data_IF_757097343757
#
_entry.id   IF_757097343757
#
_cell.length_a   1.000
_cell.length_b   1.000
_cell.length_c   1.000
_cell.angle_alpha   90.00
_cell.angle_beta   90.00
_cell.angle_gamma   90.00
#
_symmetry.space_group_name_H-M   'P 1'
#
loop_
_entity.id
_entity.type
_entity.pdbx_description
1 polymer ?
#
# COMPACT_ATOMS: atom_id res chain seq x y z
N UNK A 1 -5.45 -11.08 -7.25
CA UNK A 1 -4.78 -12.53 -7.06
C UNK A 1 -3.35 -12.32 -6.20
N UNK A 2 -3.48 -13.31 -5.46
CA UNK A 2 -1.72 -13.67 -4.92
C UNK A 2 -1.33 -14.95 -5.29
N UNK A 3 -0.78 -15.03 -5.76
CA UNK A 3 0.36 -16.55 -5.54
C UNK A 3 1.45 -16.75 -4.95
N UNK A 4 1.35 -17.87 -4.16
CA UNK A 4 2.48 -17.83 -3.02
C UNK A 4 3.28 -18.75 -3.45
N UNK A 5 4.24 -18.69 -3.60
CA UNK A 5 5.00 -20.35 -4.04
C UNK A 5 6.06 -20.48 -2.77
N UNK A 6 6.16 -21.73 -2.86
CA UNK A 6 7.31 -22.44 -1.82
C UNK A 6 8.13 -23.40 -2.14
N UNK A 7 9.51 -22.96 -2.19
CA UNK A 7 10.46 -23.69 -2.31
C UNK A 7 10.62 -24.74 -2.04
N UNK A 8 11.29 -25.84 -2.23
CA UNK A 8 12.43 -27.30 -1.36
C UNK A 8 13.00 -26.58 -0.55
N UNK A 9 13.73 -25.38 -0.94
CA UNK A 9 14.66 -25.38 -0.10
C UNK A 9 14.57 -23.40 -0.02
N UNK A 10 15.58 -22.62 0.79
CA UNK A 10 15.39 -21.37 1.51
C UNK A 10 16.61 -20.49 0.88
N UNK A 11 16.52 -19.77 0.60
CA UNK A 11 17.91 -19.00 -0.11
C UNK A 11 18.47 -18.39 1.32
N UNK A 12 19.78 -17.58 1.04
CA UNK A 12 20.39 -18.20 0.46
C UNK A 12 21.19 -19.90 -0.04
N UNK A 13 21.31 -19.86 -0.86
CA UNK A 13 21.77 -21.42 -1.41
C UNK A 13 22.93 -21.91 -2.27
N UNK A 14 23.71 -22.80 -2.80
CA UNK A 14 24.70 -23.62 -3.61
C UNK A 14 24.25 -23.11 -4.70
N UNK A 15 22.72 -23.34 -5.53
CA UNK A 15 22.25 -23.09 -6.52
C UNK A 15 21.42 -22.38 -6.54
N UNK A 16 21.34 -21.27 -7.99
CA UNK A 16 21.08 -19.85 -7.71
C UNK A 16 19.18 -20.33 -8.50
N UNK A 17 19.12 -21.60 -8.64
CA UNK A 17 17.33 -22.07 -8.71
C UNK A 17 17.26 -23.33 -7.80
N UNK A 18 16.03 -22.82 -7.44
CA UNK A 18 15.59 -24.00 -6.34
C UNK A 18 13.78 -24.15 -6.81
N UNK A 19 13.73 -25.56 -7.25
CA UNK A 19 12.19 -25.94 -7.41
C UNK A 19 11.22 -25.55 -6.11
N UNK A 20 10.40 -24.83 -7.03
CA UNK A 20 8.71 -24.95 -6.08
C UNK A 20 8.42 -26.11 -5.90
N UNK A 21 8.25 -26.85 -4.41
CA UNK A 21 7.36 -27.47 -3.83
C UNK A 21 6.02 -27.49 -4.08
N UNK A 22 5.52 -26.04 -3.24
CA UNK A 22 3.77 -25.85 -3.03
C UNK A 22 3.33 -24.36 -3.54
N UNK A 23 2.70 -24.40 -4.24
CA UNK A 23 1.88 -23.33 -4.46
C UNK A 23 0.13 -23.09 -4.09
N UNK A 24 0.45 -21.98 -3.43
CA UNK A 24 -0.89 -21.42 -3.16
C UNK A 24 -1.40 -19.70 -3.79
N UNK A 25 -2.86 -20.03 -3.89
CA UNK A 25 -3.72 -19.08 -4.39
C UNK A 25 -4.59 -18.17 -3.66
N UNK A 26 -4.07 -17.02 -3.70
CA UNK A 26 -5.60 -16.47 -2.89
C UNK A 26 -6.21 -15.07 -3.91
N UNK A 27 -7.47 -15.35 -4.10
CA UNK A 27 -7.90 -14.23 -4.35
C UNK A 27 -8.39 -13.07 -3.25
N UNK A 28 -7.70 -12.05 -3.79
CA UNK A 28 -7.91 -10.52 -2.90
C UNK A 28 -9.53 -10.24 -3.41
N UNK A 29 -10.20 -9.63 -2.42
CA UNK A 29 -11.13 -8.63 -2.68
C UNK A 29 -10.98 -7.24 -2.90
N UNK A 30 -11.91 -6.44 -3.80
CA UNK A 30 -11.13 -5.58 -4.47
C UNK A 30 -11.01 -4.17 -3.28
N UNK A 31 -11.69 -4.73 -1.93
CA UNK A 31 -11.27 -3.43 -0.83
C UNK A 31 -10.23 -4.25 -0.14
N UNK A 32 -9.53 -4.96 -0.35
CA UNK A 32 -8.58 -5.87 0.33
C UNK A 32 -7.37 -5.12 -0.96
N UNK A 33 -7.39 -5.28 -1.94
CA UNK A 33 -6.26 -4.70 -2.77
C UNK A 33 -5.64 -3.41 -2.42
N UNK A 34 -7.95 -1.98 -2.24
CA UNK A 34 -7.53 -0.72 -1.45
C UNK A 34 -6.66 -0.55 -0.46
N UNK A 35 -6.93 -1.52 0.51
CA UNK A 35 -5.83 -1.56 1.54
C UNK A 35 -4.99 -1.62 1.74
N UNK A 36 -4.17 -3.01 0.83
CA UNK A 36 -2.82 -3.21 0.86
C UNK A 36 -2.31 -2.09 -0.19
N UNK A 37 -2.49 -1.46 -0.75
CA UNK A 37 -1.95 -0.22 -1.97
C UNK A 37 -2.06 0.63 -0.75
N UNK A 38 -3.03 1.12 -0.07
CA UNK A 38 -2.35 2.56 1.09
C UNK A 38 -1.95 2.19 1.55
N UNK A 39 -1.57 0.93 2.52
CA UNK A 39 -0.39 0.35 3.41
C UNK A 39 0.66 0.36 2.75
N UNK A 40 0.81 0.07 1.33
CA UNK A 40 2.28 0.01 0.79
C UNK A 40 2.88 1.32 0.20
N UNK A 41 1.99 2.65 0.04
CA UNK A 41 1.79 3.66 -0.31
C UNK A 41 2.40 4.44 1.04
N UNK A 42 1.59 4.39 1.93
CA UNK A 42 2.24 4.55 3.64
C UNK A 42 3.28 4.13 4.08
N UNK A 43 3.46 3.30 4.02
CA UNK A 43 5.12 2.80 4.79
C UNK A 43 5.74 3.20 3.72
N UNK A 44 6.25 3.15 2.64
CA UNK A 44 6.47 3.94 1.47
C UNK A 44 7.24 5.77 1.94
N UNK A 45 6.09 5.84 2.12
CA UNK A 45 6.57 7.92 2.18
C UNK A 45 6.88 7.68 3.71
N UNK A 46 6.49 6.95 4.68
CA UNK A 46 6.98 6.78 6.20
C UNK A 46 8.45 6.44 6.28
N UNK A 47 9.17 5.60 5.45
CA UNK A 47 10.41 5.30 5.29
C UNK A 47 11.03 6.55 4.58
N UNK A 48 10.77 7.11 3.41
CA UNK A 48 11.17 8.16 3.24
C UNK A 48 11.74 9.56 4.46
N UNK A 49 10.76 9.97 4.70
CA UNK A 49 10.86 10.63 6.26
C UNK A 49 11.20 10.29 7.42
N UNK A 50 11.90 9.15 7.16
CA UNK A 50 11.98 8.57 8.33
C UNK A 50 14.11 8.32 8.08
N UNK A 51 14.31 8.58 6.93
CA UNK A 51 15.80 8.53 6.53
C UNK A 51 16.34 9.61 6.89
N UNK A 52 17.64 8.60 7.89
CA UNK A 52 18.46 10.03 8.21
C UNK A 52 18.90 11.12 7.27
N UNK A 53 19.20 11.05 6.03
CA UNK A 53 19.35 11.77 5.13
C UNK A 53 18.03 11.55 3.99
N UNK A 54 17.64 12.28 3.50
CA UNK A 54 16.37 12.39 3.12
C UNK A 54 16.41 12.28 1.86
N UNK A 55 16.41 11.74 0.94
CA UNK A 55 15.98 11.87 -0.83
C UNK A 55 14.92 12.57 -1.16
N UNK A 56 15.34 14.09 -1.36
CA UNK A 56 14.52 14.91 -1.69
C UNK A 56 13.08 14.37 -3.02
N UNK A 57 14.26 13.88 -3.81
CA UNK A 57 14.04 13.53 -5.45
C UNK A 57 12.41 12.44 -5.24
N UNK A 58 13.05 11.30 -4.39
CA UNK A 58 11.96 10.15 -4.36
C UNK A 58 10.63 10.97 -3.23
N UNK A 59 11.28 11.46 -2.05
CA UNK A 59 10.14 11.87 -1.33
C UNK A 59 9.27 12.78 -2.29
N UNK A 60 9.46 13.73 -3.01
CA UNK A 60 8.63 14.75 -4.30
C UNK A 60 7.81 13.58 -5.11
N UNK A 61 8.71 12.82 -5.60
CA UNK A 61 7.85 12.17 -6.71
C UNK A 61 6.98 11.16 -5.69
N UNK A 62 6.85 10.46 -4.97
CA UNK A 62 6.02 9.98 -4.28
C UNK A 62 5.22 10.30 -3.74
N UNK A 63 5.22 11.59 -2.77
CA UNK A 63 4.48 12.13 -2.44
C UNK A 63 3.00 13.39 -3.41
N UNK A 64 4.14 13.63 -4.64
CA UNK A 64 3.16 14.00 -5.89
C UNK A 64 2.02 13.16 -6.38
N UNK A 65 2.55 11.65 -6.60
CA UNK A 65 1.47 10.74 -6.93
C UNK A 65 0.70 10.15 -5.83
N UNK A 66 0.43 10.75 -4.46
CA UNK A 66 -0.19 10.18 -3.61
C UNK A 66 -1.16 11.36 -3.45
N UNK A 67 -0.70 12.83 -3.37
CA UNK A 67 -2.13 14.60 -3.11
C UNK A 67 -2.13 14.82 -4.18
N UNK A 68 -1.29 14.44 -5.56
CA UNK A 68 -1.59 15.49 -6.64
C UNK A 68 -1.69 14.24 -7.93
N UNK A 69 -2.35 13.29 -8.01
CA UNK A 69 -2.38 12.70 -9.06
C UNK A 69 -3.18 12.78 -10.37
N UNK A 70 -2.72 12.91 -11.53
CA UNK A 70 -3.79 13.26 -12.15
C UNK A 70 -4.11 12.36 -13.55
N UNK A 71 -3.01 11.24 -13.37
CA UNK A 71 -3.73 10.40 -14.72
C UNK A 71 -3.98 9.49 -13.75
N UNK A 72 -4.28 8.65 -12.80
CA UNK A 72 -4.34 7.77 -12.00
C UNK A 72 -4.94 7.88 -11.60
N UNK A 73 -6.70 6.95 -11.22
CA UNK A 73 -7.56 7.84 -9.77
C UNK A 73 -7.16 8.57 -8.73
N UNK A 74 -6.27 7.49 -8.43
CA UNK A 74 -6.15 7.86 -6.94
C UNK A 74 -6.74 7.30 -6.00
N UNK A 75 -5.77 8.34 -4.83
CA UNK A 75 -6.70 7.30 -3.46
C UNK A 75 -8.00 7.56 -2.99
N UNK A 76 -8.75 9.08 -3.42
CA UNK A 76 -9.89 9.43 -3.07
C UNK A 76 -10.74 8.14 -3.69
N UNK A 77 -10.40 8.33 -5.27
CA UNK A 77 -11.12 6.93 -5.62
C UNK A 77 -11.44 5.45 -4.50
N UNK A 78 -10.56 4.81 -3.76
CA UNK A 78 -11.09 4.20 -2.94
C UNK A 78 -12.11 4.61 -1.76
N UNK A 79 -11.38 5.98 -1.35
CA UNK A 79 -12.20 6.44 -0.33
C UNK A 79 -13.60 6.28 -0.52
N UNK A 80 -14.06 7.12 -1.80
CA UNK A 80 -15.41 6.78 -2.10
C UNK A 80 -15.92 5.55 -2.57
N UNK A 81 -14.72 4.46 -2.95
CA UNK A 81 -15.86 2.92 -3.42
C UNK A 81 -15.86 2.26 -2.22
N UNK A 82 -15.24 2.59 -0.85
CA UNK A 82 -15.37 1.86 0.12
C UNK A 82 -15.63 2.34 1.31
N UNK A 83 -15.36 3.74 1.74
CA UNK A 83 -15.68 4.63 2.65
C UNK A 83 -16.89 5.34 2.78
N UNK A 84 -17.12 5.56 1.77
CA UNK A 84 -18.60 6.50 1.84
C UNK A 84 -19.76 5.64 2.30
N UNK A 85 -20.97 6.45 3.37
CA UNK A 85 -21.56 5.65 3.97
C UNK A 85 -22.85 4.98 3.09
N UNK A 86 -23.30 5.54 1.93
CA UNK A 86 -23.89 4.62 0.79
C UNK A 86 -23.39 3.65 0.44
N UNK A 87 -21.90 3.46 0.30
CA UNK A 87 -20.97 1.80 -0.45
C UNK A 87 -20.73 1.16 0.90
N UNK A 88 -20.14 1.57 2.04
CA UNK A 88 -19.69 0.98 3.22
C UNK A 88 -20.32 0.06 4.01
N UNK A 89 -21.45 0.02 3.85
CA UNK A 89 -22.49 -1.28 3.87
C UNK A 89 -22.16 -2.38 3.48
N UNK A 90 -21.84 -2.13 2.21
CA UNK A 90 -21.84 -3.67 1.30
C UNK A 90 -20.51 -4.36 1.63
N UNK A 91 -19.75 -4.16 2.36
CA UNK A 91 -18.41 -4.63 3.10
C UNK A 91 -18.24 -4.88 4.45
N UNK A 92 -17.89 -5.90 4.63
CA UNK A 92 -17.83 -6.32 6.12
C UNK A 92 -16.71 -5.09 6.90
N UNK A 93 -17.80 -4.66 8.24
CA UNK A 93 -17.41 -3.81 9.21
C UNK A 93 -15.87 -3.41 9.15
N UNK A 94 -15.48 -4.79 9.66
CA UNK A 94 -13.86 -5.00 9.89
C UNK A 94 -13.33 -4.44 8.87
N UNK A 95 -13.05 -4.97 7.57
CA UNK A 95 -12.72 -4.28 6.15
C UNK A 95 -12.67 -2.63 6.29
N UNK A 96 -13.80 -2.29 6.81
CA UNK A 96 -14.08 -0.44 6.21
C UNK A 96 -13.09 0.31 7.55
N UNK A 97 -13.74 -0.76 8.65
CA UNK A 97 -12.44 0.49 9.34
C UNK A 97 -11.03 0.03 9.69
N UNK A 98 -10.65 -0.82 9.10
CA UNK A 98 -9.11 -1.51 8.39
C UNK A 98 -8.87 -0.58 7.62
N UNK A 99 -9.35 -0.35 6.17
CA UNK A 99 -9.38 0.27 5.50
C UNK A 99 -9.54 2.49 5.75
N UNK A 100 -10.17 2.46 6.65
CA UNK A 100 -10.57 3.86 7.33
C UNK A 100 -8.99 4.29 7.95
N UNK A 101 -8.36 3.36 8.85
CA UNK A 101 -7.34 3.24 9.79
C UNK A 101 -6.22 3.41 8.84
N UNK A 102 -6.19 2.99 8.19
CA UNK A 102 -5.19 2.84 7.06
C UNK A 102 -4.75 4.73 6.35
N UNK A 103 -6.30 4.51 5.87
CA UNK A 103 -6.50 6.07 4.95
C UNK A 103 -5.92 7.06 6.55
N UNK A 104 -5.92 7.43 7.81
CA UNK A 104 -5.49 7.92 8.74
C UNK A 104 -4.35 7.77 8.75
N UNK A 105 -3.45 6.94 8.81
CA UNK A 105 -2.47 6.63 8.88
C UNK A 105 -1.30 7.35 7.17
N UNK A 106 -1.97 7.35 6.55
CA UNK A 106 -1.93 7.31 4.99
C UNK A 106 -1.20 9.05 5.22
N UNK A 107 -2.76 10.08 5.56
CA UNK A 107 -2.83 11.43 5.61
C UNK A 107 -1.90 11.80 6.61
N UNK A 108 -1.46 10.87 7.50
CA UNK A 108 -0.61 11.49 8.60
C UNK A 108 0.91 11.92 7.80
N UNK A 109 1.37 10.64 6.98
CA UNK A 109 2.47 10.17 6.76
C UNK A 109 2.44 11.14 5.40
N UNK A 110 1.42 11.40 4.49
CA UNK A 110 1.29 12.58 3.68
C UNK A 110 1.45 14.33 4.07
N UNK A 111 1.40 14.45 5.61
CA UNK A 111 1.58 15.62 5.68
C UNK A 111 2.78 15.87 6.35
N UNK A 112 3.66 14.62 7.19
CA UNK A 112 4.93 14.81 7.66
C UNK A 112 5.99 15.37 6.10
N UNK A 113 5.49 14.25 5.07
CA UNK A 113 6.75 14.44 3.65
C UNK A 113 6.11 15.81 3.24
N UNK A 114 4.96 16.36 3.63
CA UNK A 114 4.65 17.77 3.11
C UNK A 114 5.80 18.52 3.93
N UNK A 115 5.82 19.02 4.96
CA UNK A 115 6.85 19.21 5.93
C UNK A 115 8.09 19.38 5.84
N UNK A 116 8.75 18.30 5.18
CA UNK A 116 10.19 18.11 4.78
C UNK A 116 10.22 18.71 3.38
N UNK A 117 9.24 18.96 2.95
CA UNK A 117 9.02 19.33 1.62
C UNK A 117 9.16 20.93 1.22
N UNK A 118 8.89 21.44 2.34
CA UNK A 118 8.88 23.10 2.37
C UNK A 118 10.37 23.55 2.35
#
# INVERSE_FOLDING_TARGET
RRTVLTTCNSFPYVKKRIPVSCEQQVNLKPIDVATDEIQEKTSELQQLCASADVDMIQLQLKLQGAVSVQVNAGPLAYARAFLDDKHSSKYPAKKVAELKDMFRKFIQACGIGLEFNE
#
